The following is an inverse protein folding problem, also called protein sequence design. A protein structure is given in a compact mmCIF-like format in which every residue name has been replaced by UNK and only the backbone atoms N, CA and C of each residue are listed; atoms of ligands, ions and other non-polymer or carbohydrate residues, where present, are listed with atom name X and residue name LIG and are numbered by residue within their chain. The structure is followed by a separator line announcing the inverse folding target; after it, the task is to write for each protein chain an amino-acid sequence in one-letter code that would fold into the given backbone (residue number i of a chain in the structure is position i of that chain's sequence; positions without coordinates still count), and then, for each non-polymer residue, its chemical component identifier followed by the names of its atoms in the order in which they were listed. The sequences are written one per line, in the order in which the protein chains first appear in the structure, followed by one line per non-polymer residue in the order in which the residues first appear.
data_IF_925249112840
#
_entry.id   IF_925249112840
#
_cell.length_a   1.000
_cell.length_b   1.000
_cell.length_c   1.000
_cell.angle_alpha   90.00
_cell.angle_beta   90.00
_cell.angle_gamma   90.00
#
_symmetry.space_group_name_H-M   'P 1'
#
loop_
_entity.id
_entity.type
_entity.pdbx_description
1 polymer ?
#
# COMPACT_ATOMS: atom_id res chain seq x y z
N UNK A 1 7.90 24.88 1.96
CA UNK A 1 8.92 24.72 0.61
C UNK A 1 7.67 23.30 0.19
N UNK A 2 7.60 22.85 -0.70
CA UNK A 2 6.55 22.06 -1.07
C UNK A 2 8.07 20.78 -0.83
N UNK A 3 8.19 19.57 -0.01
CA UNK A 3 9.01 18.72 0.18
C UNK A 3 8.95 17.59 -0.86
N UNK A 4 10.11 16.34 -1.28
CA UNK A 4 10.24 15.47 -2.25
C UNK A 4 10.41 14.35 -2.05
N UNK A 5 10.17 13.80 -2.50
CA UNK A 5 10.07 12.02 -2.52
C UNK A 5 11.64 11.85 -1.87
N UNK A 6 12.52 12.25 -1.61
CA UNK A 6 13.75 12.26 -0.67
C UNK A 6 13.53 12.25 1.20
N UNK A 7 12.69 13.27 0.51
CA UNK A 7 12.30 13.73 2.35
C UNK A 7 11.11 12.95 2.97
N UNK A 8 10.29 12.36 2.18
CA UNK A 8 9.34 11.37 2.92
C UNK A 8 9.47 10.35 2.75
N UNK A 9 10.59 9.50 2.05
CA UNK A 9 10.82 8.52 1.91
C UNK A 9 11.38 7.40 3.34
N UNK A 10 11.44 6.03 3.31
CA UNK A 10 11.97 5.39 3.67
C UNK A 10 13.32 4.30 2.93
N UNK A 11 14.26 4.66 3.57
CA UNK A 11 15.49 3.58 3.40
C UNK A 11 15.53 2.07 3.67
N UNK A 12 14.03 1.76 3.74
CA UNK A 12 14.08 0.41 4.40
C UNK A 12 13.27 -0.17 3.07
N UNK A 13 13.52 -0.73 2.35
CA UNK A 13 13.02 -1.02 1.47
C UNK A 13 13.27 -2.90 0.79
N UNK A 14 12.50 -3.84 1.06
CA UNK A 14 12.95 -5.16 1.21
C UNK A 14 13.38 -5.48 -0.67
N UNK A 15 14.90 -5.61 -0.68
CA UNK A 15 15.18 -5.98 -2.09
C UNK A 15 15.96 -6.91 -2.45
N UNK A 16 15.50 -7.67 -3.50
CA UNK A 16 16.30 -8.96 -3.68
C UNK A 16 16.79 -9.22 -5.37
N UNK A 17 17.12 -10.32 -5.55
CA UNK A 17 17.31 -10.72 -7.19
C UNK A 17 16.55 -11.55 -7.74
N UNK A 18 16.96 -11.04 -9.06
CA UNK A 18 15.80 -12.14 -9.90
C UNK A 18 15.46 -13.72 -9.94
N UNK A 19 17.03 -14.09 -9.58
CA UNK A 19 17.20 -15.31 -9.49
C UNK A 19 17.20 -16.25 -7.72
N UNK A 20 16.73 -14.87 -6.45
CA UNK A 20 16.68 -16.04 -5.54
C UNK A 20 15.44 -16.62 -5.50
N UNK A 21 15.00 -17.19 -4.56
CA UNK A 21 14.01 -18.60 -4.93
C UNK A 21 12.69 -17.96 -3.82
N UNK A 22 11.39 -18.04 -4.10
CA UNK A 22 10.34 -17.79 -4.27
C UNK A 22 10.07 -17.75 -2.58
N UNK A 23 10.66 -18.75 -1.91
CA UNK A 23 10.45 -19.08 -0.03
C UNK A 23 11.02 -18.25 0.66
N UNK A 24 12.57 -17.54 -0.24
CA UNK A 24 13.02 -16.51 0.72
C UNK A 24 12.57 -15.46 0.91
N UNK A 25 11.75 -15.22 -0.54
CA UNK A 25 10.48 -13.59 -0.61
C UNK A 25 9.45 -13.58 0.63
N UNK A 26 9.04 -15.20 0.46
CA UNK A 26 7.72 -15.31 1.57
C UNK A 26 8.25 -14.94 3.04
N UNK A 27 9.23 -15.75 3.77
CA UNK A 27 10.14 -15.43 4.46
C UNK A 27 10.45 -14.12 5.09
N UNK A 28 10.99 -13.19 4.16
CA UNK A 28 11.29 -11.52 4.02
C UNK A 28 10.20 -10.97 4.48
N UNK A 29 9.45 -11.38 3.84
CA UNK A 29 7.85 -10.53 3.92
C UNK A 29 7.24 -10.63 5.11
N UNK A 30 7.02 -11.75 5.22
CA UNK A 30 6.59 -12.23 6.67
C UNK A 30 7.60 -11.80 8.07
N UNK A 31 8.41 -11.76 7.74
CA UNK A 31 9.37 -11.15 9.08
C UNK A 31 9.29 -9.26 9.30
N UNK A 32 9.70 -9.12 7.97
CA UNK A 32 9.80 -7.35 8.19
C UNK A 32 8.62 -6.87 7.90
N UNK A 33 7.52 -7.32 7.57
CA UNK A 33 6.05 -6.62 7.62
C UNK A 33 6.10 -5.58 6.48
N UNK A 34 6.78 -5.73 5.34
CA UNK A 34 6.76 -5.50 4.36
C UNK A 34 5.59 -6.01 2.93
N UNK A 35 5.11 -4.96 2.34
CA UNK A 35 4.34 -5.15 1.30
C UNK A 35 4.65 -5.47 -0.06
N UNK A 36 6.13 -5.45 -0.75
CA UNK A 36 6.67 -5.62 -1.40
C UNK A 36 8.10 -5.72 -1.87
N UNK A 37 8.41 -6.95 -2.92
CA UNK A 37 10.05 -6.94 -3.07
C UNK A 37 10.36 -6.53 -4.15
N UNK A 38 10.94 -5.30 -4.09
CA UNK A 38 11.71 -4.91 -5.53
C UNK A 38 12.98 -5.59 -5.47
N UNK A 39 13.24 -5.54 -6.98
CA UNK A 39 14.15 -7.12 -7.49
C UNK A 39 15.09 -5.97 -7.95
N UNK A 40 16.39 -5.83 -7.69
CA UNK A 40 17.50 -5.25 -7.90
C UNK A 40 18.60 -6.13 -9.11
N UNK A 41 19.30 -5.53 -9.29
CA UNK A 41 20.56 -6.51 -10.05
C UNK A 41 21.74 -5.64 -9.10
N UNK A 42 23.08 -6.37 -9.82
CA UNK A 42 24.06 -5.79 -8.57
C UNK A 42 24.43 -4.55 -8.58
N UNK A 43 24.14 -4.07 -9.17
CA UNK A 43 24.82 -2.05 -9.30
C UNK A 43 23.17 -1.74 -8.09
N UNK A 44 22.47 -2.26 -8.13
CA UNK A 44 21.28 -2.24 -7.28
C UNK A 44 20.14 -0.79 -8.04
N UNK A 45 20.15 -1.31 -9.35
CA UNK A 45 19.27 -0.76 -10.75
C UNK A 45 18.21 -1.43 -10.02
N UNK A 46 16.91 -0.59 -10.08
CA UNK A 46 16.08 -1.27 -10.03
C UNK A 46 15.28 -2.13 -11.56
N UNK A 47 14.87 -2.99 -11.51
CA UNK A 47 14.28 -4.00 -12.12
C UNK A 47 13.21 -4.43 -12.33
N UNK A 48 12.41 -4.21 -11.48
CA UNK A 48 11.31 -4.52 -10.76
C UNK A 48 10.51 -4.94 -9.63
N UNK A 49 9.24 -5.13 -9.41
CA UNK A 49 9.04 -5.26 -8.12
C UNK A 49 7.73 -6.71 -8.62
N UNK A 50 7.52 -7.99 -7.50
CA UNK A 50 6.75 -8.71 -7.15
C UNK A 50 5.99 -8.36 -6.01
N UNK A 51 4.68 -7.98 -6.10
CA UNK A 51 3.94 -7.71 -5.05
C UNK A 51 3.75 -8.95 -4.07
N UNK A 52 3.01 -8.27 -3.02
CA UNK A 52 2.79 -9.62 -1.81
C UNK A 52 1.60 -10.47 -2.28
N UNK A 53 0.74 -10.14 -3.09
CA UNK A 53 -0.47 -10.97 -3.54
C UNK A 53 0.05 -12.01 -4.26
N UNK A 54 1.11 -11.58 -5.16
CA UNK A 54 1.70 -12.79 -6.23
C UNK A 54 2.64 -13.87 -5.79
N UNK A 55 3.39 -13.57 -4.21
CA UNK A 55 3.87 -14.51 -3.60
C UNK A 55 2.56 -15.25 -3.13
N UNK A 56 1.06 -14.96 -2.47
CA UNK A 56 0.69 -15.04 -1.83
C UNK A 56 -0.09 -15.78 -3.03
N UNK A 57 -0.41 -15.52 -4.23
CA UNK A 57 -0.66 -16.37 -5.54
C UNK A 57 -0.48 -17.43 -5.66
N UNK A 58 1.17 -17.11 -5.69
CA UNK A 58 2.02 -18.42 -6.11
C UNK A 58 1.98 -19.67 -5.16
N UNK A 59 2.26 -19.33 -3.61
CA UNK A 59 2.07 -20.22 -2.42
C UNK A 59 0.97 -20.73 -2.50
N UNK A 60 -0.35 -20.29 -2.58
CA UNK A 60 -1.60 -20.99 -2.49
C UNK A 60 -2.07 -21.73 -4.13
N UNK A 61 -1.29 -21.46 -5.11
CA UNK A 61 -1.19 -22.48 -6.37
C UNK A 61 0.04 -23.25 -6.51
N UNK A 62 0.52 -24.06 -4.97
CA UNK A 62 1.79 -24.59 -5.24
C UNK A 62 2.97 -24.49 -5.98
N UNK A 63 2.97 -23.70 -6.58
CA UNK A 63 4.48 -22.83 -6.59
C UNK A 63 5.67 -23.23 -6.32
N UNK A 64 6.78 -23.77 -7.35
CA UNK A 64 7.55 -24.27 -6.48
C UNK A 64 8.44 -23.29 -5.67
N UNK A 65 8.84 -23.73 -4.44
CA UNK A 65 9.72 -23.07 -3.51
C UNK A 65 11.06 -22.60 -4.14
N UNK A 66 11.26 -23.36 -4.80
CA UNK A 66 13.03 -22.37 -5.66
C UNK A 66 12.47 -22.11 -6.92
N UNK A 67 11.54 -21.74 -7.39
CA UNK A 67 11.13 -21.01 -8.56
C UNK A 67 11.87 -19.19 -8.28
N UNK A 68 12.40 -19.05 -9.41
CA UNK A 68 12.77 -17.55 -8.94
C UNK A 68 11.71 -16.14 -8.91
N UNK A 69 12.38 -15.50 -8.38
CA UNK A 69 11.44 -14.03 -8.32
C UNK A 69 11.38 -13.82 -10.25
N UNK A 70 12.14 -13.66 -10.64
CA UNK A 70 12.18 -13.37 -12.30
C UNK A 70 10.37 -13.83 -12.67
N UNK A 71 9.83 -15.16 -12.42
CA UNK A 71 8.74 -15.96 -12.97
C UNK A 71 7.17 -14.71 -12.13
N UNK A 72 7.42 -14.35 -11.04
CA UNK A 72 6.72 -13.35 -10.63
C UNK A 72 7.01 -12.06 -10.50
N UNK A 73 7.93 -11.43 -11.47
CA UNK A 73 8.15 -10.24 -11.56
C UNK A 73 7.45 -9.52 -12.25
N UNK A 74 6.87 -8.20 -11.85
CA UNK A 74 5.94 -7.13 -12.99
C UNK A 74 7.18 -6.18 -12.81
N UNK A 75 6.82 -5.10 -14.19
CA UNK A 75 7.71 -4.47 -14.26
C UNK A 75 7.50 -2.78 -13.36
N UNK A 76 7.64 -2.02 -12.74
CA UNK A 76 8.27 -0.75 -11.60
C UNK A 76 7.02 0.32 -12.89
N UNK A 77 5.82 -0.22 -12.88
CA UNK A 77 5.12 0.48 -13.74
C UNK A 77 5.04 2.49 -13.10
N UNK A 78 4.74 2.76 -11.60
CA UNK A 78 5.10 3.96 -11.23
C UNK A 78 6.10 3.65 -9.81
N UNK A 79 7.38 4.61 -10.68
CA UNK A 79 8.68 5.29 -9.58
C UNK A 79 8.74 6.43 -9.78
N UNK A 80 9.01 6.75 -8.29
CA UNK A 80 9.52 8.34 -8.10
C UNK A 80 10.72 8.41 -8.04
N UNK A 81 11.32 9.57 -9.05
CA UNK A 81 12.89 10.06 -8.68
C UNK A 81 13.19 10.62 -7.55
N UNK A 82 13.98 10.61 -7.21
CA UNK A 82 14.38 11.47 -5.87
C UNK A 82 13.77 12.80 -5.16
N UNK A 83 13.90 13.64 -6.49
CA UNK A 83 13.20 14.95 -6.58
C UNK A 83 12.13 15.15 -6.98
N UNK A 84 11.46 14.04 -7.21
CA UNK A 84 9.95 14.00 -7.52
C UNK A 84 9.38 15.01 -6.37
N UNK A 85 8.31 16.20 -6.78
CA UNK A 85 7.14 16.85 -5.77
C UNK A 85 6.39 16.11 -4.88
N UNK A 86 6.36 16.13 -3.60
CA UNK A 86 5.35 15.50 -2.59
C UNK A 86 4.21 15.48 -3.23
N UNK A 87 4.02 16.54 -4.12
CA UNK A 87 2.03 16.78 -4.43
C UNK A 87 2.01 15.74 -5.86
N UNK A 88 2.89 15.27 -6.60
CA UNK A 88 2.86 14.66 -7.86
C UNK A 88 2.68 13.13 -7.35
N UNK A 89 4.04 13.20 -6.37
CA UNK A 89 4.05 11.27 -5.61
C UNK A 89 2.18 11.39 -5.60
N UNK A 90 1.76 11.73 -4.58
CA UNK A 90 0.76 11.64 -4.00
C UNK A 90 -0.79 11.53 -5.02
N UNK A 91 -0.11 12.52 -6.49
CA UNK A 91 -1.37 12.01 -7.49
C UNK A 91 -1.15 10.28 -8.09
N UNK A 92 0.24 10.49 -8.10
CA UNK A 92 0.72 9.29 -8.94
C UNK A 92 0.28 7.89 -7.96
N UNK A 93 0.29 7.89 -6.82
CA UNK A 93 -0.41 6.92 -5.24
C UNK A 93 -1.67 6.94 -5.95
N UNK A 94 -2.64 7.96 -6.04
CA UNK A 94 -3.49 7.93 -6.45
C UNK A 94 -3.59 6.84 -7.85
N UNK A 95 -3.51 7.57 -8.41
CA UNK A 95 -3.92 7.27 -9.90
C UNK A 95 -3.30 5.63 -10.64
N UNK A 96 -2.25 4.94 -10.08
CA UNK A 96 -1.78 3.78 -10.19
C UNK A 96 -2.30 2.96 -9.34
N UNK A 97 -2.94 3.27 -8.05
CA UNK A 97 -3.87 2.32 -7.55
C UNK A 97 -2.73 1.75 -6.14
N UNK A 98 -1.64 2.16 -6.12
CA UNK A 98 -0.52 1.44 -5.25
C UNK A 98 -0.27 2.49 -3.70
N UNK A 99 -0.39 1.02 -3.09
CA UNK A 99 0.45 1.80 -1.43
C UNK A 99 1.37 1.96 -1.14
N UNK A 100 2.52 2.21 -2.02
CA UNK A 100 3.53 2.22 -2.11
C UNK A 100 4.44 2.74 -3.68
N UNK A 101 5.32 3.45 -3.52
CA UNK A 101 6.08 3.84 -4.76
C UNK A 101 7.56 3.52 -4.31
N UNK A 102 7.99 3.00 -5.11
CA UNK A 102 9.86 2.94 -5.22
C UNK A 102 10.38 4.31 -5.19
N UNK A 103 11.61 4.55 -4.59
CA UNK A 103 11.63 6.09 -4.53
C UNK A 103 13.46 5.65 -6.03
N UNK A 104 13.96 6.06 -6.56
CA UNK A 104 15.32 5.96 -7.34
C UNK A 104 16.00 7.16 -7.26
N UNK A 105 17.33 7.15 -7.77
CA UNK A 105 17.91 8.11 -7.84
C UNK A 105 19.12 7.61 -9.12
N UNK A 106 19.10 8.36 -10.25
CA UNK A 106 19.71 7.76 -11.25
C UNK A 106 19.81 6.00 -11.92
N UNK A 107 18.15 6.10 -11.61
CA UNK A 107 18.32 4.21 -11.98
C UNK A 107 18.19 3.79 -10.59
N UNK A 108 18.71 4.10 -9.42
CA UNK A 108 19.17 2.98 -8.23
C UNK A 108 18.04 3.05 -7.07
N UNK A 109 17.77 2.18 -6.71
CA UNK A 109 16.88 2.18 -5.63
C UNK A 109 17.41 2.79 -4.36
N UNK A 110 17.08 3.50 -4.20
CA UNK A 110 17.68 4.57 -2.72
C UNK A 110 16.09 4.18 -1.63
N UNK A 111 15.01 3.92 -1.50
CA UNK A 111 14.19 3.76 -1.00
C UNK A 111 12.97 3.69 -1.14
N UNK A 112 11.78 3.61 -0.73
CA UNK A 112 10.09 4.00 -0.93
C UNK A 112 9.62 4.97 -0.20
N UNK A 113 8.48 5.05 -0.85
CA UNK A 113 7.62 5.85 -0.23
C UNK A 113 5.91 5.56 -0.14
N UNK A 114 5.65 5.26 1.28
CA UNK A 114 4.46 4.65 1.61
C UNK A 114 3.32 6.21 1.64
N UNK A 115 1.82 5.45 1.47
CA UNK A 115 0.74 6.92 1.67
C UNK A 115 0.86 6.91 3.22
N UNK A 116 0.93 6.43 4.63
CA UNK A 116 1.42 6.78 5.51
C UNK A 116 2.55 7.08 5.37
N UNK A 117 4.10 7.54 5.04
CA UNK A 117 4.70 7.69 5.44
C UNK A 117 4.62 9.04 4.85
N UNK A 118 3.94 9.25 3.86
CA UNK A 118 3.37 10.52 3.51
C UNK A 118 3.02 11.33 3.96
N UNK A 119 1.96 10.87 4.82
CA UNK A 119 1.00 11.42 5.75
C UNK A 119 1.46 11.81 7.21
N UNK A 120 2.44 10.83 7.25
CA UNK A 120 3.29 11.33 8.52
C UNK A 120 4.72 12.44 7.97
N UNK A 121 4.66 12.50 7.19
CA UNK A 121 6.06 13.55 6.92
C UNK A 121 5.08 15.36 6.75
N UNK A 122 3.85 15.01 6.37
CA UNK A 122 3.01 15.84 6.21
C UNK A 122 2.10 16.58 7.48
N UNK A 123 2.14 15.80 8.24
CA UNK A 123 1.59 15.88 9.74
C UNK A 123 2.72 17.09 10.58
N UNK A 124 3.83 16.17 10.37
CA UNK A 124 5.20 16.57 10.97
C UNK A 124 5.60 18.14 10.37
N UNK A 125 5.22 18.68 9.04
CA UNK A 125 5.62 19.83 8.63
C UNK A 125 4.95 20.93 8.75
N UNK A 126 3.51 20.71 9.12
CA UNK A 126 2.81 21.84 9.12
C UNK A 126 2.73 22.46 7.36
N UNK A 127 3.14 21.30 6.60
CA UNK A 127 3.49 21.77 4.82
C UNK A 127 1.89 21.90 4.31
N UNK A 128 1.33 23.21 3.87
CA UNK A 128 0.41 23.66 3.11
C UNK A 128 1.11 23.14 1.51
N UNK A 129 0.92 21.70 0.90
CA UNK A 129 0.84 20.80 -0.34
C UNK A 129 0.44 21.91 -1.14
N UNK A 130 0.57 23.47 -1.74
CA UNK A 130 0.23 24.17 -2.59
C UNK A 130 -0.43 23.29 -3.71
N UNK A 131 -1.41 23.25 -3.69
CA UNK A 131 -2.30 22.94 -4.63
C UNK A 131 -3.51 24.24 -4.60
N UNK A 132 -3.81 25.22 -5.81
CA UNK A 132 -4.42 26.34 -5.71
C UNK A 132 -6.41 25.29 -6.24
N UNK A 133 -6.09 24.49 -6.44
CA UNK A 133 -7.58 23.48 -6.31
C UNK A 133 -7.60 23.59 -5.25
N UNK A 134 -8.57 24.38 -4.48
CA UNK A 134 -9.56 23.77 -2.82
C UNK A 134 -9.65 22.29 -3.37
N UNK A 135 -8.95 21.60 -2.27
CA UNK A 135 -10.42 20.25 -2.02
C UNK A 135 -11.40 20.18 -1.97
N UNK A 136 -12.12 20.77 -2.92
CA UNK A 136 -13.99 20.55 -3.22
C UNK A 136 -14.42 19.15 -3.09
N UNK A 137 -14.05 18.40 -2.10
CA UNK A 137 -14.72 16.73 -2.11
C UNK A 137 -16.26 16.86 -3.30
N UNK A 138 -16.04 15.85 -3.87
CA UNK A 138 -17.60 16.10 -4.47
C UNK A 138 -18.59 15.37 -3.25
N UNK A 139 -19.98 16.02 -3.27
CA UNK A 139 -20.98 15.74 -1.99
C UNK A 139 -20.77 14.19 -2.21
N UNK A 140 -20.47 13.40 -1.36
CA UNK A 140 -20.37 12.20 -0.57
C UNK A 140 -21.69 11.89 -0.09
N UNK A 141 -22.70 11.30 -0.39
CA UNK A 141 -23.55 10.61 0.05
C UNK A 141 -22.88 9.84 1.35
N UNK A 142 -23.86 9.87 2.71
CA UNK A 142 -23.44 8.57 3.41
C UNK A 142 -23.56 7.37 3.13
N UNK A 143 -22.50 6.59 3.82
CA UNK A 143 -22.65 5.21 2.86
C UNK A 143 -23.85 4.39 3.76
N UNK A 144 -24.65 3.76 2.98
CA UNK A 144 -25.63 2.71 4.04
C UNK A 144 -24.96 2.25 5.10
N UNK A 145 -25.85 1.99 6.15
CA UNK A 145 -25.20 1.18 7.35
C UNK A 145 -24.82 -0.14 6.62
N UNK A 146 -23.45 -0.55 7.14
CA UNK A 146 -23.26 -1.93 6.99
C UNK A 146 -24.59 -3.09 7.52
N UNK A 147 -24.01 -4.05 7.04
CA UNK A 147 -25.00 -5.32 6.82
C UNK A 147 -25.46 -6.08 7.85
N UNK A 148 -24.13 -5.88 9.11
CA UNK A 148 -24.61 -6.53 10.29
C UNK A 148 -24.74 -5.45 11.14
N UNK A 149 -25.00 -4.12 10.94
CA UNK A 149 -25.65 -3.19 11.96
C UNK A 149 -27.38 -3.42 11.43
N UNK A 150 -27.74 -3.95 10.51
CA UNK A 150 -29.06 -3.84 10.61
C UNK A 150 -29.93 -5.27 10.69
N UNK A 151 -29.12 -6.54 10.82
CA UNK A 151 -29.34 -7.58 11.74
C UNK A 151 -29.06 -7.38 13.38
N UNK A 152 -28.32 -6.53 13.98
CA UNK A 152 -28.27 -6.31 15.09
C UNK A 152 -29.67 -5.63 15.54
N UNK A 153 -29.98 -4.40 14.88
CA UNK A 153 -31.12 -4.21 14.94
C UNK A 153 -32.32 -4.66 14.85
N UNK A 154 -32.55 -5.48 14.34
CA UNK A 154 -33.70 -6.26 13.77
C UNK A 154 -33.38 -7.37 15.29
N UNK A 155 -32.74 -7.97 15.67
CA UNK A 155 -32.40 -8.32 17.05
C UNK A 155 -33.23 -7.77 18.16
N UNK A 156 -32.64 -6.76 18.52
CA UNK A 156 -32.82 -5.27 19.68
C UNK A 156 -34.31 -5.28 19.74
N UNK A 157 -34.91 -5.46 18.35
CA UNK A 157 -36.39 -4.96 18.52
C UNK A 157 -36.80 -6.10 18.95
N UNK A 158 -36.80 -7.47 18.12
CA UNK A 158 -37.21 -8.47 18.63
C UNK A 158 -37.45 -8.65 20.28
N UNK A 159 -35.94 -8.11 20.90
CA UNK A 159 -35.76 -8.43 21.98
C UNK A 159 -36.88 -7.41 23.04
N UNK A 160 -36.96 -6.25 22.45
CA UNK A 160 -37.77 -5.48 23.31
C UNK A 160 -39.33 -5.38 23.09
N UNK A 161 -39.78 -6.33 22.28
CA UNK A 161 -41.11 -6.70 22.23
C UNK A 161 -41.94 -8.07 23.22
N UNK A 162 -41.60 -8.37 23.70
CA UNK A 162 -41.31 -9.31 25.09
C UNK A 162 -42.24 -9.17 26.58
N UNK A 163 -42.69 -7.76 26.75
CA UNK A 163 -43.29 -7.65 27.72
C UNK A 163 -44.73 -6.70 27.69
N UNK A 164 -46.06 -7.71 27.41
CA UNK A 164 -47.31 -7.27 27.70
C UNK A 164 -47.65 -8.38 26.87
N UNK A 165 -48.49 -9.27 27.79
CA UNK A 165 -49.43 -8.79 28.77
C UNK A 165 -49.51 -10.81 29.27
N UNK A 166 -50.33 -10.63 30.35
CA UNK A 166 -50.75 -11.85 31.47
C UNK A 166 -51.69 -11.72 31.66
N UNK A 167 -53.33 -11.69 30.98
CA UNK A 167 -54.53 -11.76 31.84
C UNK A 167 -54.75 -12.94 33.16
N UNK A 168 -54.79 -12.14 34.06
CA UNK A 168 -55.45 -12.99 34.99
C UNK A 168 -57.10 -13.81 35.37
#
# INVERSE_FOLDING_TARGET
MQGTARDAMSADALTMSAEQPLHKAIERLAADGECDVYIVNEEGALLGIVPDYELLKARLLDASPTQPLAAFMTPAACVAEAETPLCEVAVRLRSCLQRQMPVVENGRLIGRITRTGLLRFLAQQQVSLGTEDAFDPPPRQSPPPPNFLRALRRAEAVNSGAETTRPD
#
